data_IF_394208480203
#
_entry.id   IF_394208480203
#
_cell.length_a   1.000
_cell.length_b   1.000
_cell.length_c   1.000
_cell.angle_alpha   90.00
_cell.angle_beta   90.00
_cell.angle_gamma   90.00
#
_symmetry.space_group_name_H-M   'P 1'
#
loop_
_entity.id
_entity.type
_entity.pdbx_description
1 polymer ?
#
# COMPACT_ATOMS: atom_id res chain seq x y z
N UNK A 1 10.44 -28.39 -3.91
CA UNK A 1 9.84 -27.08 -3.31
C UNK A 1 10.83 -26.00 -3.34
N UNK A 2 10.14 -24.63 -3.89
CA UNK A 2 10.64 -23.07 -3.85
C UNK A 2 10.18 -22.49 -3.29
N UNK A 3 10.80 -21.10 -3.05
CA UNK A 3 9.93 -20.13 -2.03
C UNK A 3 10.73 -18.69 -3.13
N UNK A 4 9.60 -18.00 -3.62
CA UNK A 4 9.86 -17.23 -4.26
C UNK A 4 9.26 -15.78 -3.33
N UNK A 5 10.97 -15.21 -3.49
CA UNK A 5 10.80 -13.60 -2.57
C UNK A 5 11.37 -12.38 -3.92
N UNK A 6 10.19 -11.49 -3.60
CA UNK A 6 10.13 -10.27 -4.75
C UNK A 6 11.04 -9.60 -3.96
N UNK A 7 12.01 -8.67 -4.18
CA UNK A 7 12.54 -7.21 -3.56
C UNK A 7 11.95 -5.93 -4.01
N UNK A 8 11.43 -5.53 -2.56
CA UNK A 8 10.51 -3.66 -2.66
C UNK A 8 11.15 -3.04 -1.88
N UNK A 9 11.51 -1.98 -2.54
CA UNK A 9 12.11 -0.51 -2.02
C UNK A 9 10.98 0.36 -1.43
N UNK A 10 10.47 0.68 -0.60
CA UNK A 10 9.81 1.53 -0.30
C UNK A 10 10.00 2.59 0.76
N UNK A 11 8.81 3.91 0.83
CA UNK A 11 9.14 4.30 1.83
C UNK A 11 8.11 3.88 3.33
N UNK A 12 8.20 4.54 4.31
CA UNK A 12 7.65 4.03 5.82
C UNK A 12 6.35 4.10 5.74
N UNK A 13 5.72 4.68 4.69
CA UNK A 13 4.02 5.09 4.34
C UNK A 13 3.55 4.01 4.05
N UNK A 14 4.06 3.45 2.78
CA UNK A 14 3.45 2.19 2.02
C UNK A 14 3.65 1.11 2.97
N UNK A 15 4.92 1.00 3.81
CA UNK A 15 5.40 -0.10 4.79
C UNK A 15 4.74 -0.56 5.92
N UNK A 16 4.13 0.92 6.66
CA UNK A 16 3.30 0.72 7.25
C UNK A 16 1.93 0.18 6.78
N UNK A 17 1.18 0.43 5.81
CA UNK A 17 0.34 0.47 5.38
C UNK A 17 0.42 -1.59 4.83
N UNK A 18 1.07 -2.05 3.99
CA UNK A 18 1.75 -2.97 3.77
C UNK A 18 1.64 -4.27 4.98
N UNK A 19 2.27 -3.39 6.26
CA UNK A 19 2.60 -4.31 7.34
C UNK A 19 1.07 -4.53 8.73
N UNK A 20 -0.47 -3.18 7.71
CA UNK A 20 -1.70 -3.42 8.51
C UNK A 20 -1.11 -2.84 10.42
N UNK A 21 0.03 -1.33 10.06
CA UNK A 21 0.48 -0.86 11.34
C UNK A 21 -0.84 0.02 11.81
N UNK A 22 -1.28 -0.33 12.55
CA UNK A 22 -2.61 0.53 13.73
C UNK A 22 -1.95 1.15 14.77
N UNK A 23 -2.58 1.95 16.02
CA UNK A 23 -2.01 2.42 17.01
C UNK A 23 -3.16 2.94 17.59
N UNK A 24 -3.31 2.70 18.95
CA UNK A 24 -3.98 3.17 20.14
C UNK A 24 -3.35 4.36 20.76
N UNK A 25 -3.83 5.12 21.70
CA UNK A 25 -3.63 6.06 22.57
C UNK A 25 -3.28 5.84 23.62
N UNK A 26 -2.11 5.41 24.24
CA UNK A 26 -1.57 5.08 25.62
C UNK A 26 -1.37 6.06 26.75
N UNK A 27 -1.62 6.17 27.89
CA UNK A 27 -0.61 6.88 28.88
C UNK A 27 0.89 6.64 29.06
N UNK A 28 1.44 8.22 28.87
CA UNK A 28 3.13 7.53 29.17
C UNK A 28 3.47 7.41 29.93
N UNK A 29 4.37 6.15 29.71
CA UNK A 29 4.62 5.09 31.13
C UNK A 29 6.18 5.75 32.24
N UNK A 30 6.45 6.48 31.34
CA UNK A 30 7.45 7.82 32.23
C UNK A 30 6.18 8.70 33.32
N UNK A 31 5.16 8.39 33.29
CA UNK A 31 4.32 9.53 33.95
C UNK A 31 4.24 11.01 33.54
N UNK A 32 4.84 11.30 32.54
CA UNK A 32 5.08 12.82 32.13
C UNK A 32 3.84 13.27 31.44
N UNK A 33 3.64 14.74 32.22
CA UNK A 33 1.99 15.44 31.90
C UNK A 33 2.50 16.56 31.22
N UNK A 34 1.95 17.26 30.68
CA UNK A 34 1.61 18.33 29.77
C UNK A 34 2.04 19.56 30.70
N UNK A 35 3.04 20.48 30.08
CA UNK A 35 3.65 21.66 30.82
C UNK A 35 2.78 22.75 30.59
N UNK A 36 1.79 22.32 29.19
CA UNK A 36 0.87 23.81 28.58
C UNK A 36 0.09 23.15 28.49
N UNK A 37 -1.38 23.75 28.09
CA UNK A 37 -2.52 22.92 27.50
C UNK A 37 -2.24 23.67 25.78
N UNK A 38 -2.93 22.79 25.23
CA UNK A 38 -2.73 23.18 23.39
C UNK A 38 -2.98 22.21 22.96
N UNK A 39 -3.32 21.99 21.63
CA UNK A 39 -3.62 20.64 20.89
C UNK A 39 -3.46 19.37 21.24
N UNK A 40 -2.45 18.80 21.96
CA UNK A 40 -2.32 17.83 22.52
C UNK A 40 -2.63 17.29 23.41
N UNK A 41 -2.81 18.37 24.01
CA UNK A 41 -3.69 17.57 25.26
C UNK A 41 -3.46 19.25 26.82
N UNK A 42 -4.39 18.87 27.77
CA UNK A 42 -4.66 20.01 28.85
C UNK A 42 -3.51 19.74 30.12
N UNK A 43 -2.92 21.54 30.50
CA UNK A 43 -1.94 21.09 31.18
C UNK A 43 -2.77 19.96 32.55
N UNK A 44 -1.32 19.26 32.85
CA UNK A 44 -1.35 18.78 34.01
C UNK A 44 -1.92 17.18 34.07
N UNK A 45 -2.80 16.79 32.76
CA UNK A 45 -2.88 15.48 32.01
C UNK A 45 -1.67 14.74 31.83
N UNK A 46 -1.78 13.44 31.96
CA UNK A 46 -0.75 12.85 31.23
C UNK A 46 -0.31 12.96 30.01
N UNK A 47 0.54 13.07 29.38
CA UNK A 47 1.17 12.80 28.07
C UNK A 47 0.73 11.51 27.38
N UNK A 48 -0.27 11.45 26.20
CA UNK A 48 -0.56 10.54 25.47
C UNK A 48 0.89 9.55 24.28
N UNK A 49 0.98 8.88 24.30
CA UNK A 49 2.15 8.03 23.19
C UNK A 49 1.32 6.92 22.68
N UNK A 50 1.46 6.96 21.38
CA UNK A 50 1.26 5.78 20.40
C UNK A 50 1.77 4.46 20.94
N UNK A 51 1.18 3.68 20.67
CA UNK A 51 1.07 2.30 21.09
C UNK A 51 0.75 1.18 19.51
N UNK A 52 2.06 0.84 18.95
CA UNK A 52 1.61 0.28 17.39
C UNK A 52 1.06 -1.30 17.56
N UNK A 53 0.46 -1.56 16.95
CA UNK A 53 0.40 -2.99 16.83
C UNK A 53 -0.17 -3.37 15.26
N UNK A 54 0.22 -5.13 15.02
CA UNK A 54 -0.35 -5.01 13.37
C UNK A 54 -1.27 -6.01 13.35
N UNK A 55 -2.43 -4.85 12.55
CA UNK A 55 -3.70 -5.31 11.99
C UNK A 55 -3.55 -6.26 10.76
N UNK A 56 -3.82 -7.27 10.72
CA UNK A 56 -3.62 -8.38 9.60
C UNK A 56 -4.82 -8.00 8.36
N UNK A 57 -6.20 -7.43 9.28
CA UNK A 57 -7.19 -6.79 8.46
C UNK A 57 -6.75 -5.42 7.60
N UNK A 58 -5.89 -4.69 7.82
CA UNK A 58 -5.38 -3.43 7.84
C UNK A 58 -4.51 -3.28 6.70
N UNK A 59 -4.21 -4.67 6.71
CA UNK A 59 -2.53 -5.04 5.59
C UNK A 59 -2.88 -4.78 3.81
N UNK A 60 -2.49 -4.18 3.37
CA UNK A 60 -2.57 -3.50 2.42
C UNK A 60 -1.52 -4.02 1.47
N UNK A 61 -1.29 -5.43 0.78
CA UNK A 61 -0.83 -6.36 0.33
C UNK A 61 -0.92 -6.45 -1.32
N UNK A 62 -2.67 -5.77 -1.73
CA UNK A 62 -3.00 -6.07 -3.28
C UNK A 62 -2.48 -5.77 -4.26
N UNK A 63 -1.94 -4.97 -4.49
CA UNK A 63 -1.10 -4.47 -5.74
C UNK A 63 0.19 -5.89 -5.75
N UNK A 64 0.95 -6.01 -5.02
CA UNK A 64 1.69 -7.08 -4.65
C UNK A 64 0.99 -8.38 -4.78
N UNK A 65 0.68 -8.86 -4.32
CA UNK A 65 -0.47 -9.86 -4.28
C UNK A 65 -1.04 -10.03 -5.49
N UNK A 66 -0.94 -9.67 -6.38
CA UNK A 66 -1.52 -9.67 -8.02
C UNK A 66 -0.11 -9.64 -8.39
N UNK A 67 0.80 -9.38 -8.23
CA UNK A 67 1.99 -9.66 -9.15
C UNK A 67 2.97 -10.72 -8.71
N UNK A 68 3.49 -10.83 -7.24
CA UNK A 68 3.63 -12.16 -6.93
C UNK A 68 3.09 -13.48 -7.54
N UNK A 69 1.65 -13.40 -7.36
CA UNK A 69 0.82 -14.57 -7.40
C UNK A 69 0.97 -14.80 -9.05
N UNK A 70 1.56 -13.50 -10.10
CA UNK A 70 1.66 -13.85 -11.52
C UNK A 70 2.98 -14.80 -11.86
N UNK A 71 3.91 -14.08 -10.84
CA UNK A 71 5.24 -14.88 -11.15
C UNK A 71 5.01 -16.24 -10.61
N UNK A 72 4.57 -16.62 -9.56
CA UNK A 72 4.29 -17.69 -9.36
C UNK A 72 3.91 -18.78 -10.75
N UNK A 73 2.79 -18.07 -10.90
CA UNK A 73 1.97 -18.79 -11.85
C UNK A 73 2.87 -19.08 -13.19
N UNK A 74 3.75 -17.80 -13.24
CA UNK A 74 4.88 -18.12 -14.57
C UNK A 74 5.86 -19.20 -13.82
N UNK A 75 6.49 -19.14 -13.02
CA UNK A 75 7.31 -20.20 -12.81
C UNK A 75 6.86 -21.50 -12.68
N UNK A 76 5.56 -21.56 -12.18
CA UNK A 76 4.41 -23.00 -12.14
C UNK A 76 4.70 -24.05 -13.51
N UNK A 77 4.44 -22.54 -14.65
CA UNK A 77 4.41 -23.04 -16.26
C UNK A 77 5.27 -23.51 -16.84
N UNK A 78 6.60 -23.18 -16.04
CA UNK A 78 8.11 -23.81 -16.53
C UNK A 78 8.42 -25.06 -15.55
N UNK A 79 7.30 -25.76 -14.99
CA UNK A 79 7.96 -27.16 -14.04
C UNK A 79 8.29 -26.66 -12.48
N UNK A 80 8.45 -25.47 -12.50
CA UNK A 80 8.80 -24.91 -10.55
C UNK A 80 7.85 -25.38 -10.12
N UNK A 81 7.95 -25.50 -8.90
CA UNK A 81 6.60 -25.89 -7.57
C UNK A 81 6.96 -24.81 -6.34
N UNK A 82 6.23 -23.59 -6.46
CA UNK A 82 6.40 -22.64 -5.64
C UNK A 82 4.92 -23.30 -4.45
N UNK A 83 6.03 -23.08 -3.01
CA UNK A 83 4.79 -23.18 -2.11
C UNK A 83 4.90 -21.93 -1.25
N UNK A 84 5.91 -21.23 -1.04
CA UNK A 84 5.64 -20.22 -0.41
C UNK A 84 6.42 -18.51 -0.96
N UNK A 85 5.59 -17.69 -1.12
CA UNK A 85 6.00 -16.57 -1.13
C UNK A 85 6.25 -15.15 -0.30
N UNK A 86 7.10 -14.37 -0.89
CA UNK A 86 7.51 -13.33 -0.11
C UNK A 86 7.65 -12.24 -0.42
N UNK A 87 7.61 -10.89 -0.24
CA UNK A 87 8.39 -9.51 -0.33
C UNK A 87 9.20 -9.12 0.85
N UNK A 88 10.37 -9.28 -0.04
CA UNK A 88 11.35 -8.67 1.31
C UNK A 88 11.51 -6.88 1.05
N UNK A 89 10.98 -6.34 1.74
CA UNK A 89 10.32 -4.94 1.99
C UNK A 89 12.06 -4.19 2.48
N UNK A 90 12.21 -3.12 1.69
CA UNK A 90 13.49 -2.33 1.76
C UNK A 90 12.68 -1.04 2.15
N UNK A 91 13.12 -0.67 3.36
CA UNK A 91 12.08 0.79 3.75
C UNK A 91 13.65 2.09 3.90
N UNK A 92 13.37 2.91 2.96
CA UNK A 92 14.21 3.43 2.70
C UNK A 92 14.64 4.73 3.73
N UNK A 93 13.56 5.11 4.45
CA UNK A 93 13.49 6.05 5.44
C UNK A 93 13.61 5.43 6.83
N UNK A 94 13.97 4.62 6.71
CA UNK A 94 13.69 3.28 8.50
C UNK A 94 15.20 4.02 9.14
N UNK A 95 13.83 3.69 10.33
CA UNK A 95 15.36 4.33 11.20
C UNK A 95 14.85 5.87 11.80
N UNK A 96 14.94 6.68 10.60
CA UNK A 96 14.25 8.29 10.84
C UNK A 96 13.20 8.36 11.68
N UNK A 97 13.24 9.55 12.40
CA UNK A 97 11.81 9.62 13.16
C UNK A 97 10.21 8.88 12.71
N UNK A 98 10.44 10.21 11.58
CA UNK A 98 9.10 9.98 10.24
C UNK A 98 8.77 8.28 10.31
N UNK A 99 9.30 7.15 10.45
CA UNK A 99 9.42 5.91 10.62
C UNK A 99 8.77 5.39 11.86
N UNK A 100 9.37 5.64 12.69
CA UNK A 100 9.07 5.40 14.17
C UNK A 100 7.63 5.99 14.43
N UNK A 101 7.67 7.25 13.83
CA UNK A 101 5.99 7.82 14.20
C UNK A 101 5.01 6.74 13.16
N UNK A 102 5.69 6.36 12.00
CA UNK A 102 4.59 5.47 11.53
C UNK A 102 4.34 3.58 12.84
N UNK A 103 5.28 3.35 12.96
CA UNK A 103 5.62 2.24 13.95
C UNK A 103 5.97 1.65 12.92
N UNK A 104 6.76 1.49 12.18
CA UNK A 104 7.81 1.17 11.36
C UNK A 104 9.23 0.99 12.38
N UNK A 105 9.79 0.13 12.96
CA UNK A 105 10.48 0.09 13.54
C UNK A 105 12.07 -0.56 13.08
N UNK A 106 11.89 -0.99 12.07
CA UNK A 106 12.85 -2.15 11.03
C UNK A 106 13.26 -1.49 9.92
N UNK A 107 14.24 -1.46 9.01
CA UNK A 107 14.28 -1.28 7.66
C UNK A 107 14.38 -2.25 6.54
N UNK A 108 14.18 -3.45 7.17
CA UNK A 108 13.71 -4.84 6.59
C UNK A 108 12.93 -5.62 7.04
N UNK A 109 11.97 -5.87 6.52
CA UNK A 109 10.35 -6.81 6.24
C UNK A 109 10.31 -7.93 5.46
N UNK A 110 10.43 -9.27 5.83
CA UNK A 110 9.81 -10.26 5.09
C UNK A 110 8.38 -10.34 5.29
N UNK A 111 7.71 -10.26 4.54
CA UNK A 111 6.32 -10.11 4.06
C UNK A 111 5.56 -11.29 3.68
N UNK A 112 4.82 -12.16 4.35
CA UNK A 112 4.11 -13.52 3.50
C UNK A 112 3.23 -13.11 2.48
N UNK A 113 3.27 -13.39 1.21
CA UNK A 113 1.87 -12.93 0.34
C UNK A 113 1.16 -14.16 0.17
N UNK A 114 -0.54 -13.78 0.79
CA UNK A 114 -1.22 -14.82 0.25
C UNK A 114 -1.20 -15.27 -1.17
N UNK A 115 -1.58 -16.87 -1.05
CA UNK A 115 -2.04 -17.39 -2.35
C UNK A 115 -3.41 -17.01 -2.82
N UNK A 116 -3.05 -16.35 -4.07
CA UNK A 116 -4.23 -16.52 -5.23
C UNK A 116 -4.88 -17.81 -6.08
N UNK A 117 -5.90 -18.21 -5.78
CA UNK A 117 -6.42 -19.10 -7.23
C UNK A 117 -6.25 -18.67 -8.55
N UNK A 118 -5.79 -19.94 -9.13
CA UNK A 118 -5.08 -19.49 -10.60
C UNK A 118 -6.76 -18.99 -11.50
N UNK A 119 -7.89 -19.56 -11.55
CA UNK A 119 -8.96 -18.92 -11.85
C UNK A 119 -9.19 -17.38 -11.86
N UNK A 120 -8.88 -16.76 -10.14
CA UNK A 120 -9.08 -15.40 -10.23
C UNK A 120 -7.48 -14.87 -10.82
N UNK A 121 -7.01 -14.88 -10.72
CA UNK A 121 -5.77 -14.56 -11.35
C UNK A 121 -5.29 -14.25 -12.74
N UNK A 122 -5.89 -15.41 -13.11
CA UNK A 122 -6.21 -15.26 -14.55
C UNK A 122 -7.27 -14.59 -15.07
N UNK A 123 -8.27 -14.75 -14.62
CA UNK A 123 -9.19 -13.12 -14.89
C UNK A 123 -9.19 -12.50 -14.72
N UNK A 124 -8.16 -11.76 -13.59
CA UNK A 124 -8.35 -10.46 -13.17
C UNK A 124 -7.37 -10.10 -14.71
N UNK A 125 -6.47 -10.90 -14.76
CA UNK A 125 -5.59 -10.15 -15.94
C UNK A 125 -5.96 -10.06 -17.30
N UNK A 126 -6.60 -11.41 -17.91
CA UNK A 126 -7.68 -11.11 -19.07
C UNK A 126 -8.45 -10.46 -19.40
N UNK A 127 -9.07 -10.07 -18.00
CA UNK A 127 -10.05 -8.83 -17.86
C UNK A 127 -9.73 -7.19 -18.10
N UNK A 128 -8.55 -7.24 -18.03
CA UNK A 128 -7.59 -5.85 -17.60
C UNK A 128 -6.86 -5.91 -19.33
N UNK A 129 -6.56 -7.06 -19.65
CA UNK A 129 -6.00 -6.84 -21.23
C UNK A 129 -7.47 -6.84 -21.82
N UNK A 130 -8.51 -7.11 -21.78
CA UNK A 130 -9.09 -7.27 -23.44
C UNK A 130 -9.85 -5.57 -23.28
N UNK A 131 -9.88 -5.23 -21.94
CA UNK A 131 -10.54 -4.20 -21.88
C UNK A 131 -9.52 -2.88 -22.10
N UNK A 132 -7.98 -3.22 -22.27
CA UNK A 132 -6.67 -2.57 -22.77
C UNK A 132 -7.24 -2.92 -24.59
N UNK A 133 -6.82 -4.01 -25.04
CA UNK A 133 -7.41 -4.52 -26.60
C UNK A 133 -8.62 -3.78 -26.73
N UNK A 134 -9.46 -3.93 -26.34
CA UNK A 134 -10.99 -3.19 -27.03
C UNK A 134 -10.65 -1.68 -27.13
N UNK A 135 -10.31 -1.16 -26.10
CA UNK A 135 -10.01 0.11 -26.04
C UNK A 135 -9.23 0.90 -27.48
N UNK A 136 -7.77 0.21 -27.78
CA UNK A 136 -7.53 0.03 -28.46
C UNK A 136 -7.97 -0.21 -30.11
N UNK A 137 -8.59 -1.08 -30.51
CA UNK A 137 -9.54 -1.27 -31.27
C UNK A 137 -10.40 -0.54 -31.62
N UNK A 138 -11.08 0.14 -30.68
CA UNK A 138 -12.40 1.26 -30.63
C UNK A 138 -11.62 2.40 -30.63
N UNK A 139 -10.02 2.59 -30.45
CA UNK A 139 -9.47 4.19 -30.49
C UNK A 139 -10.46 5.40 -29.27
N UNK A 140 -11.19 4.23 -28.10
CA UNK A 140 -11.64 4.88 -27.59
C UNK A 140 -10.97 5.01 -26.15
N UNK A 141 -11.64 5.99 -25.31
CA UNK A 141 -10.47 5.79 -23.51
C UNK A 141 -11.13 4.75 -22.88
N UNK A 142 -10.65 4.09 -22.22
CA UNK A 142 -11.08 2.67 -21.52
C UNK A 142 -11.95 3.65 -20.20
N UNK A 143 -12.56 2.35 -19.48
CA UNK A 143 -13.66 3.21 -18.36
C UNK A 143 -12.94 3.69 -17.47
N UNK A 144 -13.37 4.30 -16.84
CA UNK A 144 -13.28 4.97 -15.33
C UNK A 144 -12.16 4.10 -14.55
N UNK A 145 -11.29 3.85 -13.99
CA UNK A 145 -10.33 3.55 -13.05
C UNK A 145 -11.37 3.50 -11.53
N UNK A 146 -11.65 2.21 -10.89
CA UNK A 146 -12.04 2.49 -9.93
C UNK A 146 -11.38 3.34 -8.60
N UNK A 147 -12.25 3.71 -7.62
CA UNK A 147 -11.64 4.20 -6.56
C UNK A 147 -10.17 3.80 -5.82
N UNK A 148 -10.48 2.42 -5.57
CA UNK A 148 -9.38 1.46 -5.13
C UNK A 148 -7.61 2.10 -6.41
N UNK A 149 -8.33 1.77 -7.38
CA UNK A 149 -7.21 2.22 -8.26
C UNK A 149 -6.71 3.68 -8.41
N UNK A 150 -7.66 4.23 -8.02
CA UNK A 150 -7.07 6.14 -8.17
C UNK A 150 -6.98 6.46 -6.54
N UNK A 151 -6.58 5.91 -5.62
CA UNK A 151 -6.73 6.01 -4.29
C UNK A 151 -7.47 6.54 -3.72
N UNK A 152 -8.48 6.76 -4.25
CA UNK A 152 -9.76 7.58 -3.74
C UNK A 152 -9.71 9.08 -4.54
N UNK A 153 -8.93 9.30 -6.07
CA UNK A 153 -8.36 9.93 -6.32
C UNK A 153 -7.47 10.92 -6.59
N UNK A 154 -6.64 10.54 -4.94
CA UNK A 154 -5.18 11.34 -5.45
C UNK A 154 -4.14 10.57 -6.24
N UNK A 155 -4.10 9.72 -6.94
CA UNK A 155 -3.31 9.12 -8.16
C UNK A 155 -3.83 9.87 -9.37
N UNK A 156 -4.82 9.90 -9.92
CA UNK A 156 -5.74 10.89 -10.65
C UNK A 156 -4.43 12.54 -10.26
N UNK A 157 -5.03 13.24 -9.41
CA UNK A 157 -4.59 14.67 -8.99
C UNK A 157 -2.71 15.00 -9.12
N UNK A 158 -2.28 13.64 -8.48
CA UNK A 158 -0.53 13.84 -8.16
C UNK A 158 0.20 12.94 -8.59
N UNK A 159 -0.07 11.43 -9.48
CA UNK A 159 0.50 10.54 -9.70
C UNK A 159 0.35 10.09 -10.84
N UNK A 160 -0.93 10.03 -11.70
CA UNK A 160 -1.15 9.60 -13.26
C UNK A 160 -0.48 10.62 -13.92
N UNK A 161 0.80 9.34 -14.89
CA UNK A 161 1.08 9.90 -16.22
C UNK A 161 0.24 10.54 -17.32
N UNK A 162 -1.06 9.70 -17.14
CA UNK A 162 -2.00 10.56 -18.27
C UNK A 162 -3.29 11.43 -18.21
N UNK A 163 -3.25 11.77 -16.87
CA UNK A 163 -3.90 13.17 -16.37
C UNK A 163 -4.83 13.62 -17.31
N UNK A 164 -4.05 14.14 -17.84
CA UNK A 164 -4.12 15.27 -18.77
C UNK A 164 -4.86 15.63 -20.13
N UNK A 165 -4.28 13.99 -20.29
CA UNK A 165 -5.60 13.20 -21.64
C UNK A 165 -6.84 12.29 -20.95
N UNK A 166 -7.24 12.39 -19.47
CA UNK A 166 -7.52 11.61 -19.04
C UNK A 166 -9.29 12.18 -19.38
N UNK A 167 -10.49 12.12 -19.98
CA UNK A 167 -11.82 12.44 -19.49
C UNK A 167 -12.42 12.38 -18.24
N UNK A 168 -12.10 11.27 -17.67
CA UNK A 168 -12.48 11.34 -16.24
C UNK A 168 -12.74 11.98 -15.19
N UNK A 169 -10.92 12.73 -15.19
CA UNK A 169 -10.16 13.77 -14.37
C UNK A 169 -11.14 14.87 -14.68
N UNK A 170 -11.96 15.67 -13.95
CA UNK A 170 -12.60 16.81 -13.59
C UNK A 170 -11.33 17.64 -13.40
N UNK A 171 -10.76 18.44 -13.73
CA UNK A 171 -9.57 19.81 -12.64
C UNK A 171 -10.81 20.67 -12.59
N UNK A 172 -10.88 20.46 -11.01
CA UNK A 172 -11.02 21.55 -9.92
C UNK A 172 -10.02 22.58 -10.41
N UNK A 173 -10.23 23.56 -10.93
CA UNK A 173 -9.22 24.83 -10.99
C UNK A 173 -9.21 25.53 -9.60
N UNK A 174 -8.73 24.96 -8.89
CA UNK A 174 -8.72 25.65 -7.42
C UNK A 174 -8.16 27.41 -7.77
N UNK A 175 -8.96 27.76 -7.89
CA UNK A 175 -8.83 29.72 -7.35
C UNK A 175 -8.36 29.75 -6.49
N UNK A 176 -6.80 29.61 -5.93
CA UNK A 176 -5.98 30.18 -4.82
C UNK A 176 -5.96 31.43 -5.39
N UNK A 177 -6.50 32.17 -4.61
CA UNK A 177 -6.47 33.95 -4.21
C UNK A 177 -5.60 33.94 -3.15
#
# INVERSE_FOLDING_TARGET
TETLIDYKNTGSFKAAKVLGLDFYLDDDPSGAVYKRSGRWGKAGTPKKVKRWWRNPEKADLEDWGWQINMYRYLLESTGKNVEKMYVQMTVRDGGLMASRDRGVDKNIYLVEVPYIHNDHLLDFFTTKRDALLESLEKKETPSKCSDVETWGGIKCQRFCSVREFCPHVSFEIGSEQ
#
